data_IF_985045032283
#
_entry.id   IF_985045032283
#
_cell.length_a   1.000
_cell.length_b   1.000
_cell.length_c   1.000
_cell.angle_alpha   90.00
_cell.angle_beta   90.00
_cell.angle_gamma   90.00
#
_symmetry.space_group_name_H-M   'P 1'
#
loop_
_entity.id
_entity.type
_entity.pdbx_description
1 polymer ?
#
# COMPACT_ATOMS: atom_id res chain seq x y z
N UNK A 1 -17.36 -12.22 -7.08
CA UNK A 1 -16.76 -12.30 -5.69
C UNK A 1 -16.96 -10.92 -4.71
N UNK A 2 -17.25 -11.61 -3.29
CA UNK A 2 -16.46 -10.18 -2.15
C UNK A 2 -15.76 -10.55 -1.23
N UNK A 3 -14.90 -9.47 -1.79
CA UNK A 3 -13.91 -8.70 -1.70
C UNK A 3 -13.63 -7.72 -0.21
N UNK A 4 -12.95 -8.05 0.81
CA UNK A 4 -12.70 -7.51 1.67
C UNK A 4 -11.22 -6.94 1.53
N UNK A 5 -11.60 -5.55 2.23
CA UNK A 5 -10.11 -5.06 3.13
C UNK A 5 -10.24 -4.89 4.52
N UNK A 6 -9.12 -5.06 4.83
CA UNK A 6 -8.65 -5.14 5.98
C UNK A 6 -8.64 -2.96 7.03
N UNK A 7 -8.75 -2.44 5.71
CA UNK A 7 -8.49 -1.02 6.13
C UNK A 7 -9.55 -0.37 5.54
N UNK A 8 -10.11 0.49 6.21
CA UNK A 8 -11.93 1.42 5.59
C UNK A 8 -10.65 2.35 5.10
N UNK A 9 -11.28 3.31 4.09
CA UNK A 9 -11.10 4.35 3.34
C UNK A 9 -11.32 5.15 4.62
N UNK A 10 -10.55 6.60 4.71
CA UNK A 10 -10.74 7.66 5.79
C UNK A 10 -10.53 8.73 4.60
N UNK A 11 -11.24 9.82 4.93
CA UNK A 11 -11.42 11.05 4.42
C UNK A 11 -10.42 11.87 4.75
N UNK A 12 -9.74 12.73 3.60
CA UNK A 12 -8.32 13.69 3.86
C UNK A 12 -7.70 13.41 3.27
N UNK A 13 -6.43 13.92 3.92
CA UNK A 13 -4.87 13.86 3.40
C UNK A 13 -4.45 12.52 4.12
N UNK A 14 -4.43 11.21 3.54
CA UNK A 14 -4.17 10.31 4.08
C UNK A 14 -3.03 9.56 3.15
N UNK A 15 -2.14 9.04 3.45
CA UNK A 15 -1.40 8.39 3.10
C UNK A 15 -1.61 7.23 1.68
N UNK A 16 -0.45 6.83 0.85
CA UNK A 16 -0.56 6.30 -0.36
C UNK A 16 -1.39 4.74 -0.41
N UNK A 17 -1.50 4.37 0.96
CA UNK A 17 -2.34 2.79 1.51
C UNK A 17 -3.83 3.71 1.43
N UNK A 18 -4.36 4.48 1.78
CA UNK A 18 -5.57 4.89 1.82
C UNK A 18 -5.88 5.58 0.44
N UNK A 19 -5.35 5.92 -0.18
CA UNK A 19 -5.59 6.03 -1.69
C UNK A 19 -5.56 4.95 -2.52
N UNK A 20 -4.58 3.95 -2.61
CA UNK A 20 -4.50 2.84 -3.23
C UNK A 20 -6.05 1.83 -2.66
N UNK A 21 -6.51 1.75 -1.46
CA UNK A 21 -7.76 0.79 -0.81
C UNK A 21 -9.17 1.70 -1.55
N UNK A 22 -8.82 2.79 -1.64
CA UNK A 22 -10.31 3.61 -2.04
C UNK A 22 -10.58 3.65 -4.06
N UNK A 23 -9.27 4.19 -4.65
CA UNK A 23 -9.40 3.54 -5.91
C UNK A 23 -9.69 1.97 -6.39
N UNK A 24 -9.12 1.30 -5.48
CA UNK A 24 -9.05 -0.22 -5.66
C UNK A 24 -10.80 -1.07 -5.26
N UNK A 25 -10.81 -0.13 -4.69
CA UNK A 25 -12.54 -0.36 -3.90
C UNK A 25 -13.55 0.06 -5.02
N UNK A 26 -12.99 1.41 -5.56
CA UNK A 26 -14.15 1.84 -6.83
C UNK A 26 -14.08 0.70 -7.99
N UNK A 27 -12.37 1.00 -8.21
CA UNK A 27 -12.51 -0.29 -9.51
C UNK A 27 -12.87 -1.81 -9.03
N UNK A 28 -12.98 -2.16 -8.57
CA UNK A 28 -13.61 -3.66 -8.24
C UNK A 28 -14.81 -3.53 -8.42
N UNK A 29 -15.80 -2.44 -7.76
CA UNK A 29 -17.39 -2.14 -8.00
C UNK A 29 -18.01 -1.68 -9.36
N UNK A 30 -17.23 -1.34 -9.82
CA UNK A 30 -16.94 -0.77 -11.46
C UNK A 30 -16.95 -2.56 -12.36
N UNK A 31 -16.56 -3.47 -11.75
CA UNK A 31 -16.12 -4.75 -12.55
C UNK A 31 -16.94 -5.80 -11.87
N UNK A 32 -18.14 -5.42 -10.93
CA UNK A 32 -19.15 -6.03 -10.69
C UNK A 32 -18.96 -6.86 -9.20
N UNK A 33 -17.46 -6.80 -8.65
CA UNK A 33 -17.54 -7.52 -7.11
C UNK A 33 -18.25 -6.42 -6.01
N UNK A 34 -18.96 -7.56 -5.10
CA UNK A 34 -19.08 -6.71 -3.71
C UNK A 34 -17.84 -6.21 -3.18
N UNK A 35 -17.88 -5.03 -2.84
CA UNK A 35 -16.22 -4.65 -1.83
C UNK A 35 -17.37 -4.17 -0.45
N UNK A 36 -16.27 -4.75 0.73
CA UNK A 36 -16.73 -4.43 1.88
C UNK A 36 -15.71 -4.10 2.67
N UNK A 37 -15.72 -3.38 3.99
CA UNK A 37 -15.12 -3.13 4.96
C UNK A 37 -15.18 -3.83 6.39
N UNK A 38 -15.59 -4.59 6.87
CA UNK A 38 -16.28 -5.44 7.76
C UNK A 38 -15.99 -6.83 7.41
N UNK A 39 -16.04 -7.92 8.43
CA UNK A 39 -16.23 -9.15 8.27
C UNK A 39 -17.87 -9.48 8.28
N UNK A 40 -17.98 -10.07 7.53
CA UNK A 40 -19.33 -10.94 6.89
C UNK A 40 -19.53 -12.25 6.28
N UNK A 41 -20.67 -12.54 6.12
CA UNK A 41 -20.41 -14.27 5.58
C UNK A 41 -20.27 -13.96 4.27
N UNK A 42 -19.13 -15.07 3.69
CA UNK A 42 -19.08 -15.35 1.98
C UNK A 42 -18.31 -14.31 1.78
N UNK A 43 -17.04 -14.25 2.48
CA UNK A 43 -16.13 -13.40 1.55
C UNK A 43 -14.76 -14.42 1.15
N UNK A 44 -15.32 -13.91 -0.16
CA UNK A 44 -14.41 -14.78 -1.37
C UNK A 44 -12.65 -14.63 -1.03
N UNK A 45 -12.39 -13.25 -0.97
CA UNK A 45 -11.00 -12.54 -1.24
C UNK A 45 -10.69 -11.69 0.26
N UNK A 46 -9.19 -11.59 0.62
CA UNK A 46 -9.09 -10.52 1.81
C UNK A 46 -7.88 -9.82 1.17
N UNK A 47 -7.83 -8.63 1.15
CA UNK A 47 -6.54 -8.12 0.96
C UNK A 47 -6.14 -7.11 1.88
N UNK A 48 -5.54 -8.06 2.59
CA UNK A 48 -4.55 -7.75 3.77
C UNK A 48 -3.55 -6.49 3.66
N UNK A 49 -3.78 -5.16 3.72
CA UNK A 49 -3.30 -3.83 3.34
C UNK A 49 -2.17 -3.57 4.03
N UNK A 50 -2.92 -4.04 5.70
CA UNK A 50 -1.55 -3.59 7.16
C UNK A 50 -1.90 -4.38 8.14
N UNK A 51 -1.34 -5.05 8.95
CA UNK A 51 -1.63 -6.23 9.29
C UNK A 51 -1.55 -5.81 10.70
N UNK A 52 -1.20 -4.60 10.97
CA UNK A 52 -1.06 -3.86 12.33
C UNK A 52 -2.40 -4.06 12.83
N UNK A 53 -2.94 -3.63 14.44
CA UNK A 53 -4.16 -3.13 14.80
C UNK A 53 -4.02 -1.38 14.54
N UNK A 54 -5.13 -1.39 14.53
CA UNK A 54 -5.39 0.24 14.09
C UNK A 54 -7.46 0.30 14.46
N UNK A 55 -7.19 1.64 14.52
CA UNK A 55 -8.95 2.02 15.07
C UNK A 55 -9.95 1.98 13.38
N UNK A 56 -9.06 1.65 13.09
CA UNK A 56 -9.31 1.88 11.49
C UNK A 56 -9.63 0.54 10.56
N UNK A 57 -9.51 -0.42 10.80
CA UNK A 57 -9.31 -1.41 10.06
C UNK A 57 -9.27 -3.09 11.36
N UNK A 58 -8.85 -3.81 10.84
CA UNK A 58 -8.72 -5.19 11.29
C UNK A 58 -7.33 -5.67 11.18
N UNK A 59 -6.76 -6.23 12.49
CA UNK A 59 -5.54 -7.09 12.01
C UNK A 59 -5.11 -8.57 12.06
N UNK A 60 -3.97 -8.63 11.98
CA UNK A 60 -3.69 -10.11 11.61
C UNK A 60 -4.45 -11.25 12.40
N UNK A 61 -5.14 -10.98 13.55
CA UNK A 61 -5.23 -11.79 14.49
C UNK A 61 -6.99 -11.91 14.05
N UNK A 62 -7.96 -11.03 14.11
CA UNK A 62 -8.96 -11.17 13.02
C UNK A 62 -9.03 -11.84 12.08
N UNK A 63 -8.18 -11.57 11.36
CA UNK A 63 -8.08 -11.88 9.58
C UNK A 63 -7.60 -13.53 10.19
N UNK A 64 -6.52 -13.70 10.82
CA UNK A 64 -6.68 -15.52 11.20
C UNK A 64 -8.10 -16.14 11.80
N UNK A 65 -8.72 -15.52 12.56
CA UNK A 65 -9.64 -16.11 13.09
C UNK A 65 -10.93 -16.44 12.07
N UNK A 66 -11.43 -15.40 10.81
CA UNK A 66 -11.96 -15.76 10.17
C UNK A 66 -11.70 -16.60 9.13
N UNK A 67 -10.15 -16.52 8.75
CA UNK A 67 -9.64 -17.70 7.91
C UNK A 67 -9.67 -19.37 8.65
N UNK A 68 -9.61 -19.19 10.28
CA UNK A 68 -10.12 -20.37 10.89
C UNK A 68 -11.27 -21.25 10.41
N UNK A 69 -12.61 -19.73 10.97
CA UNK A 69 -13.32 -20.11 10.57
C UNK A 69 -14.48 -20.70 9.11
N UNK A 70 -13.24 -20.05 8.31
CA UNK A 70 -13.68 -20.16 6.55
C UNK A 70 -12.55 -20.79 5.84
N UNK A 71 -11.60 -22.08 5.54
CA UNK A 71 -10.73 -21.97 5.45
C UNK A 71 -10.69 -21.82 3.72
N UNK A 72 -11.52 -21.65 2.87
CA UNK A 72 -11.67 -21.34 1.47
C UNK A 72 -11.03 -19.87 1.05
N UNK A 73 -11.65 -19.00 2.21
CA UNK A 73 -11.17 -17.34 2.17
C UNK A 73 -9.50 -17.58 1.14
N UNK A 74 -9.25 -16.48 0.09
CA UNK A 74 -8.09 -16.40 -0.29
C UNK A 74 -7.59 -15.22 0.72
N UNK A 75 -6.17 -14.79 1.07
CA UNK A 75 -5.48 -13.84 1.23
C UNK A 75 -4.53 -13.37 0.39
N UNK A 76 -4.80 -11.87 0.07
CA UNK A 76 -3.52 -11.34 -0.92
C UNK A 76 -2.96 -10.43 0.19
N UNK A 77 -1.87 -11.10 0.46
CA UNK A 77 -1.27 -9.52 1.17
C UNK A 77 -0.48 -8.64 0.42
N UNK A 78 -0.49 -7.21 0.42
CA UNK A 78 0.14 -5.90 -0.16
C UNK A 78 0.98 -5.78 0.60
N UNK A 79 2.42 -5.36 0.62
CA UNK A 79 3.42 -4.98 1.12
C UNK A 79 4.07 -3.61 0.12
N UNK A 80 4.01 -3.04 1.21
CA UNK A 80 3.99 -1.58 0.93
C UNK A 80 4.92 -0.61 1.18
N UNK A 81 5.29 -1.00 2.71
CA UNK A 81 6.84 0.05 3.86
C UNK A 81 7.65 -1.38 3.93
N UNK A 82 8.57 -1.21 4.93
CA UNK A 82 9.62 -2.08 5.81
C UNK A 82 10.03 -0.49 6.43
N UNK A 83 10.61 -1.59 7.97
CA UNK A 83 11.65 -0.83 8.76
C UNK A 83 12.56 0.02 8.57
N UNK A 84 13.32 -0.03 7.04
CA UNK A 84 14.05 0.48 6.55
C UNK A 84 14.24 1.72 5.79
N UNK A 85 13.17 2.03 5.51
CA UNK A 85 12.32 2.77 4.79
C UNK A 85 11.82 4.58 6.01
N UNK A 86 11.00 3.49 6.96
CA UNK A 86 10.61 4.67 8.14
C UNK A 86 11.70 4.53 9.33
N UNK A 87 12.88 3.99 9.43
CA UNK A 87 13.34 3.96 10.53
C UNK A 87 12.54 3.45 11.75
N UNK A 88 12.18 2.18 11.69
CA UNK A 88 11.09 1.39 12.47
C UNK A 88 12.07 -0.31 12.82
N UNK A 89 11.27 -0.80 13.74
CA UNK A 89 12.23 -1.81 14.03
C UNK A 89 11.57 -3.06 14.28
N UNK A 90 9.91 -3.03 14.02
CA UNK A 90 8.91 -4.01 14.70
C UNK A 90 7.58 -4.09 13.10
N UNK A 91 8.03 -3.52 12.01
CA UNK A 91 6.86 -3.73 11.16
C UNK A 91 7.58 -4.76 10.37
N UNK A 92 8.87 -5.18 9.97
CA UNK A 92 9.19 -6.30 9.38
C UNK A 92 8.71 -7.52 9.85
N UNK A 93 9.07 -7.53 11.15
CA UNK A 93 8.35 -8.96 12.07
C UNK A 93 7.30 -9.36 11.63
N UNK A 94 6.26 -8.37 11.99
CA UNK A 94 5.11 -7.56 11.56
C UNK A 94 4.60 -8.40 9.95
N UNK A 95 5.30 -7.74 9.27
CA UNK A 95 4.69 -8.41 7.84
C UNK A 95 5.00 -9.79 7.16
N UNK A 96 6.54 -10.39 8.08
CA UNK A 96 6.86 -11.60 7.82
C UNK A 96 5.75 -12.46 8.37
N UNK A 97 5.63 -12.57 9.77
CA UNK A 97 4.44 -12.72 9.99
C UNK A 97 3.14 -12.75 9.70
N UNK A 98 2.08 -11.90 9.36
CA UNK A 98 1.08 -11.87 9.01
C UNK A 98 1.60 -12.73 7.26
N UNK A 99 2.32 -12.64 7.10
CA UNK A 99 2.49 -13.27 5.54
C UNK A 99 2.28 -14.98 5.62
N UNK A 100 2.84 -15.24 6.64
CA UNK A 100 2.45 -16.69 6.33
C UNK A 100 0.60 -17.42 6.26
N UNK A 101 -0.19 -16.28 6.44
CA UNK A 101 -1.66 -16.62 6.52
C UNK A 101 -1.49 -16.02 4.64
N UNK A 102 -0.56 -15.48 3.97
CA UNK A 102 -1.07 -15.36 2.50
C UNK A 102 -0.70 -15.89 1.41
N UNK A 103 -2.12 -16.60 0.42
CA UNK A 103 -2.21 -17.21 -0.42
C UNK A 103 -1.54 -16.59 -1.38
N UNK A 104 -1.38 -15.05 -1.68
CA UNK A 104 -0.41 -14.44 -2.96
C UNK A 104 0.07 -13.35 -1.92
N UNK A 105 1.60 -12.94 -2.39
CA UNK A 105 1.45 -11.46 -1.71
C UNK A 105 1.76 -10.38 -3.08
N UNK A 106 1.78 -9.41 -2.90
CA UNK A 106 2.03 -8.56 -3.90
C UNK A 106 2.79 -7.59 -3.39
N UNK A 107 3.66 -7.07 -3.84
CA UNK A 107 5.12 -6.18 -3.31
C UNK A 107 4.88 -4.81 -4.88
N UNK A 108 5.01 -4.03 -3.77
CA UNK A 108 4.65 -2.49 -4.72
C UNK A 108 6.22 -1.61 -5.43
N UNK A 109 7.20 -2.79 -5.45
CA UNK A 109 8.40 -2.14 -5.92
C UNK A 109 9.44 -3.58 -5.97
N UNK A 110 10.06 -3.60 -7.01
CA UNK A 110 11.61 -5.13 -6.73
C UNK A 110 12.30 -4.62 -5.83
N UNK A 111 12.02 -3.38 -5.53
CA UNK A 111 13.68 -3.34 -4.41
C UNK A 111 13.17 -3.96 -2.47
N UNK A 112 11.47 -3.56 -2.20
CA UNK A 112 10.54 -4.21 -1.41
C UNK A 112 10.61 -5.86 -1.72
N UNK A 113 10.45 -6.53 -2.68
CA UNK A 113 10.19 -7.73 -3.30
C UNK A 113 12.02 -8.50 -2.52
N UNK A 114 12.71 -7.75 -3.30
CA UNK A 114 14.53 -8.02 -3.07
C UNK A 114 14.93 -8.18 -1.82
N UNK A 115 14.59 -7.12 -0.95
CA UNK A 115 14.30 -6.92 0.34
C UNK A 115 13.76 -7.94 1.42
N UNK A 116 12.73 -8.81 1.32
CA UNK A 116 11.93 -9.48 1.88
C UNK A 116 12.23 -10.73 1.46
N UNK A 117 12.72 -10.88 0.65
CA UNK A 117 13.11 -12.09 0.12
C UNK A 117 14.28 -12.44 0.76
N UNK A 118 14.99 -11.74 1.25
CA UNK A 118 16.70 -11.93 1.42
C UNK A 118 16.20 -11.88 3.04
N UNK A 119 14.87 -11.68 3.48
CA UNK A 119 15.05 -11.96 5.37
C UNK A 119 13.64 -13.23 5.37
N UNK A 120 14.08 -14.11 4.56
CA UNK A 120 13.03 -15.37 4.21
C UNK A 120 11.66 -15.37 3.76
N UNK A 121 11.11 -14.36 2.75
CA UNK A 121 10.20 -14.27 2.48
C UNK A 121 10.22 -15.32 1.44
N UNK A 122 9.20 -16.38 1.78
CA UNK A 122 9.44 -17.39 0.42
C UNK A 122 8.64 -18.16 -0.07
N UNK A 123 7.32 -17.17 -0.14
CA UNK A 123 5.85 -17.52 -0.84
C UNK A 123 6.15 -17.10 -2.50
N UNK A 124 4.97 -17.28 -3.24
CA UNK A 124 4.88 -16.84 -4.65
C UNK A 124 4.66 -15.25 -4.52
N UNK A 125 4.87 -14.76 -5.29
CA UNK A 125 4.72 -12.88 -5.11
C UNK A 125 4.37 -12.53 -6.72
N UNK A 126 3.66 -11.27 -6.56
CA UNK A 126 4.28 -10.48 -7.95
C UNK A 126 4.74 -9.23 -7.09
N UNK A 127 5.00 -8.50 -8.53
CA UNK A 127 5.48 -6.98 -8.18
C UNK A 127 4.57 -6.24 -8.80
N UNK A 128 3.79 -5.32 -8.56
CA UNK A 128 2.66 -4.51 -9.18
C UNK A 128 3.21 -3.08 -8.54
N UNK A 129 4.02 -2.04 -9.51
CA UNK A 129 4.15 -0.80 -8.97
C UNK A 129 2.42 -0.02 -8.65
N UNK A 130 2.69 0.85 -7.89
CA UNK A 130 1.51 2.12 -7.53
C UNK A 130 1.27 2.44 -9.09
N UNK A 131 0.76 2.69 -9.39
CA UNK A 131 -0.28 3.98 -10.58
C UNK A 131 -1.05 4.94 -9.77
N UNK A 132 -1.16 6.21 -10.86
CA UNK A 132 -2.19 7.12 -10.54
C UNK A 132 -3.38 7.18 -10.98
N UNK A 133 -4.38 7.92 -10.41
CA UNK A 133 -5.53 7.70 -10.99
C UNK A 133 -5.65 8.73 -12.12
N UNK A 134 -5.90 8.42 -13.64
CA UNK A 134 -6.34 9.19 -14.44
C UNK A 134 -6.97 10.19 -14.78
N UNK A 135 -8.04 10.00 -13.97
CA UNK A 135 -9.11 11.02 -13.84
C UNK A 135 -8.04 12.30 -13.28
N UNK A 136 -7.59 12.20 -12.39
CA UNK A 136 -6.80 13.25 -11.89
C UNK A 136 -5.79 13.58 -12.56
N UNK A 137 -4.74 12.45 -12.83
CA UNK A 137 -3.37 12.61 -13.35
C UNK A 137 -3.24 12.39 -15.13
N UNK A 138 -3.38 13.52 -15.66
CA UNK A 138 -3.71 13.10 -17.13
C UNK A 138 -2.42 14.37 -17.70
N UNK A 139 -1.90 13.99 -19.10
CA UNK A 139 -0.75 14.89 -19.46
C UNK A 139 -2.02 16.29 -19.82
N UNK A 140 -1.45 17.58 -19.90
CA UNK A 140 -2.03 18.33 -20.24
C UNK A 140 -1.13 18.81 -21.25
N UNK A 141 -1.89 19.63 -22.49
CA UNK A 141 -1.60 19.88 -23.35
C UNK A 141 0.01 20.40 -23.60
N UNK A 142 1.04 20.54 -24.44
CA UNK A 142 2.34 21.07 -24.99
C UNK A 142 2.79 21.66 -23.70
N UNK A 143 3.43 21.73 -22.78
CA UNK A 143 4.24 23.05 -22.52
C UNK A 143 5.55 23.57 -22.73
N UNK A 144 5.36 25.02 -22.89
CA UNK A 144 6.14 25.48 -23.70
C UNK A 144 7.41 24.90 -22.65
N UNK A 145 8.82 24.73 -22.80
CA UNK A 145 10.13 24.35 -21.98
C UNK A 145 10.74 25.11 -22.41
N UNK A 146 10.67 26.58 -22.73
CA UNK A 146 11.41 27.69 -22.73
C UNK A 146 11.14 28.26 -21.74
N UNK A 147 12.65 28.28 -21.08
CA UNK A 147 12.72 29.34 -19.44
C UNK A 147 13.13 28.38 -18.65
N UNK A 148 13.65 29.43 -17.45
CA UNK A 148 14.43 28.68 -16.57
C UNK A 148 13.32 27.35 -15.89
N UNK A 149 13.81 25.72 -15.69
CA UNK A 149 13.44 24.72 -15.42
C UNK A 149 13.02 25.00 -13.92
N UNK A 150 11.58 24.71 -13.56
CA UNK A 150 11.09 25.06 -12.05
C UNK A 150 11.40 23.45 -11.40
N UNK A 151 11.69 23.42 -10.42
CA UNK A 151 11.91 22.04 -9.73
C UNK A 151 10.57 22.31 -8.63
N UNK A 152 9.74 21.59 -8.56
CA UNK A 152 8.87 21.21 -7.47
C UNK A 152 8.92 20.22 -6.72
N UNK A 153 8.94 19.93 -5.40
CA UNK A 153 9.15 18.72 -4.55
C UNK A 153 8.30 18.98 -3.49
N UNK A 154 7.02 17.65 -3.82
CA UNK A 154 5.71 17.90 -2.41
C UNK A 154 6.01 16.57 -1.92
N UNK A 155 5.28 16.45 -0.49
CA UNK A 155 5.47 15.54 0.31
C UNK A 155 4.37 15.74 1.20
N UNK A 156 3.43 15.01 1.90
CA UNK A 156 2.52 15.51 2.74
C UNK A 156 3.17 15.14 4.36
N UNK A 157 3.74 14.37 4.23
CA UNK A 157 4.61 14.04 5.69
C UNK A 157 6.07 14.86 6.05
N UNK A 158 6.07 15.16 7.29
CA UNK A 158 7.47 15.92 8.06
C UNK A 158 9.05 14.87 8.05
N UNK A 159 8.47 13.55 7.45
CA UNK A 159 9.43 12.64 7.83
C UNK A 159 10.96 12.88 7.24
N UNK A 160 11.85 13.02 7.86
CA UNK A 160 12.86 13.68 6.85
C UNK A 160 13.85 12.62 6.01
N UNK A 161 13.17 11.13 5.87
CA UNK A 161 13.68 10.29 5.68
C UNK A 161 12.87 10.14 3.96
N UNK A 162 12.23 11.26 3.62
CA UNK A 162 11.74 11.54 2.27
C UNK A 162 12.51 12.52 1.64
N UNK A 163 13.38 12.69 1.94
CA UNK A 163 15.19 13.23 0.80
C UNK A 163 14.73 14.59 0.99
N UNK A 164 14.52 15.28 2.72
CA UNK A 164 14.55 16.82 2.87
C UNK A 164 15.93 17.20 2.92
N UNK A 165 16.99 16.28 2.92
CA UNK A 165 18.60 16.23 3.51
C UNK A 165 19.22 16.78 1.80
N UNK A 166 18.46 15.95 0.80
CA UNK A 166 18.98 16.15 -0.92
C UNK A 166 17.99 17.35 -0.89
N UNK A 167 17.35 17.40 -1.15
CA UNK A 167 15.86 18.87 -1.14
C UNK A 167 17.20 20.41 -1.11
N UNK A 168 17.38 19.93 0.48
CA UNK A 168 18.49 21.25 1.07
C UNK A 168 19.74 21.30 0.12
N UNK A 169 20.08 20.51 -0.13
CA UNK A 169 21.84 20.63 -0.47
C UNK A 169 21.28 20.95 -2.18
N UNK A 170 20.18 20.71 -2.61
CA UNK A 170 19.50 21.04 -4.19
C UNK A 170 19.55 22.91 -3.88
N UNK A 171 18.83 23.16 -3.12
CA UNK A 171 18.22 24.46 -3.09
C UNK A 171 19.21 25.25 -2.94
N UNK A 172 20.51 25.38 -1.89
CA UNK A 172 22.11 25.87 -1.70
C UNK A 172 22.88 25.63 -3.16
N UNK A 173 22.71 25.05 -3.69
CA UNK A 173 23.40 24.92 -4.88
C UNK A 173 22.67 25.35 -6.02
N UNK A 174 21.65 25.56 -5.92
CA UNK A 174 20.93 26.74 -7.13
C UNK A 174 20.71 28.34 -6.76
N UNK A 175 21.16 28.32 -5.48
CA UNK A 175 21.33 30.18 -5.07
C UNK A 175 22.53 30.69 -5.16
#
# INVERSE_FOLDING_TARGET
MKCFFNRKPINGPWGGGNVFVTNMAKYLRQEGHDVVFDFEYGIDVIFMIDPRPSDYGFSINEIYNYKKQFPNVKIIHRVNECDKRKNTNIVDNILLQSNQLADKTVFISKWLADYFTKKGFNKDYSVIYNGCDRDIFYPIEEKDLEGPLKLVTHHWSDNWMKGFDIYTQIDRYLQ
#
